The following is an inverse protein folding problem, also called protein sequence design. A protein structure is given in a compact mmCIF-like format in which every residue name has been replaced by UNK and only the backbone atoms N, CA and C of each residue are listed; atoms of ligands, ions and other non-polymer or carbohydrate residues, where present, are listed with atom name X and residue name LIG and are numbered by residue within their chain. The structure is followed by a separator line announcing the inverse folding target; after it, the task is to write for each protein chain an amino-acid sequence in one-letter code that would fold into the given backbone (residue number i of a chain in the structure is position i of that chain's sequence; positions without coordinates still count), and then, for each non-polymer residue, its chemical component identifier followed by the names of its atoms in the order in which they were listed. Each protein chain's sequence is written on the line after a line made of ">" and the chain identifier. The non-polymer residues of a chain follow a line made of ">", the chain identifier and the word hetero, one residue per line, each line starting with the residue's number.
data_IF_511622946394
#
_entry.id   IF_511622946394
#
_cell.length_a   1.000
_cell.length_b   1.000
_cell.length_c   1.000
_cell.angle_alpha   90.00
_cell.angle_beta   90.00
_cell.angle_gamma   90.00
#
_symmetry.space_group_name_H-M   'P 1'
#
loop_
_entity.id
_entity.type
_entity.pdbx_description
1 polymer ?
#
# COMPACT_ATOMS: atom_id res chain seq x y z
N UNK A 1 -59.67 -2.59 -9.27
CA UNK A 1 -59.71 -3.59 -9.74
C UNK A 1 -58.74 -4.49 -8.90
N UNK A 2 -59.80 -5.51 -7.88
CA UNK A 2 -59.72 -6.95 -6.94
C UNK A 2 -58.32 -6.89 -6.28
N UNK A 3 -58.52 -6.42 -5.11
CA UNK A 3 -57.74 -7.22 -3.94
C UNK A 3 -57.75 -8.40 -4.12
N UNK A 4 -56.64 -9.47 -3.35
CA UNK A 4 -56.61 -10.37 -2.44
C UNK A 4 -55.31 -10.17 -1.61
N UNK A 5 -55.11 -10.17 -0.51
CA UNK A 5 -55.63 -11.09 0.83
C UNK A 5 -54.81 -12.38 1.06
N UNK A 6 -54.28 -12.86 1.38
CA UNK A 6 -54.23 -13.98 2.41
C UNK A 6 -53.05 -14.42 3.49
N UNK A 7 -53.60 -14.45 5.00
CA UNK A 7 -52.72 -14.36 5.77
C UNK A 7 -52.85 -15.84 5.79
N UNK A 8 -51.69 -16.85 6.56
CA UNK A 8 -51.83 -17.94 7.20
C UNK A 8 -51.00 -17.50 8.53
N UNK A 9 -51.84 -17.51 9.67
CA UNK A 9 -51.25 -17.82 11.32
C UNK A 9 -51.49 -18.84 11.81
N UNK A 10 -50.43 -19.53 12.51
CA UNK A 10 -50.97 -20.20 13.74
C UNK A 10 -49.14 -20.77 14.02
N UNK A 11 -48.81 -20.26 15.19
CA UNK A 11 -49.40 -20.63 16.78
C UNK A 11 -49.22 -22.19 16.79
N UNK A 12 -47.59 -22.31 17.73
CA UNK A 12 -47.44 -23.68 18.40
C UNK A 12 -46.59 -23.46 19.44
N UNK A 13 -47.18 -23.04 20.70
CA UNK A 13 -46.41 -22.91 22.11
C UNK A 13 -45.34 -23.96 22.37
N UNK A 14 -44.53 -24.72 22.84
CA UNK A 14 -44.23 -25.10 24.31
C UNK A 14 -42.97 -25.79 24.82
N UNK A 15 -42.59 -25.06 26.03
CA UNK A 15 -41.92 -26.08 27.21
C UNK A 15 -40.29 -25.69 26.92
N UNK A 16 -39.95 -24.95 27.75
CA UNK A 16 -38.61 -25.21 28.68
C UNK A 16 -38.56 -26.20 28.83
N UNK A 17 -36.82 -26.67 29.14
CA UNK A 17 -36.01 -27.54 29.21
C UNK A 17 -34.70 -26.28 29.90
N UNK A 18 -33.95 -26.50 30.89
CA UNK A 18 -33.14 -26.04 31.25
C UNK A 18 -32.24 -27.44 31.52
N UNK A 19 -31.12 -27.23 31.24
CA UNK A 19 -29.90 -27.96 31.16
C UNK A 19 -28.46 -27.19 31.47
N UNK A 20 -27.64 -27.49 32.11
CA UNK A 20 -26.30 -27.09 32.52
C UNK A 20 -25.48 -27.86 32.26
N UNK A 21 -24.30 -28.06 31.71
CA UNK A 21 -23.33 -28.80 31.58
C UNK A 21 -22.77 -28.82 33.26
N UNK A 22 -22.28 -29.70 33.87
CA UNK A 22 -22.04 -29.71 35.09
C UNK A 22 -20.37 -29.60 35.07
N UNK A 23 -19.73 -28.80 36.03
CA UNK A 23 -18.25 -28.44 36.47
C UNK A 23 -17.87 -30.35 36.59
N UNK A 24 -16.42 -29.85 35.85
CA UNK A 24 -15.79 -31.41 36.17
C UNK A 24 -14.51 -30.86 36.53
N UNK A 25 -13.44 -30.70 37.51
CA UNK A 25 -12.27 -30.57 38.06
C UNK A 25 -11.95 -31.39 37.69
N UNK A 26 -10.19 -31.59 37.58
CA UNK A 26 -9.21 -32.24 37.85
C UNK A 26 -8.77 -33.74 37.25
N UNK A 27 -8.38 -33.00 36.13
CA UNK A 27 -7.30 -34.26 36.03
C UNK A 27 -5.85 -33.49 34.70
N UNK A 28 -4.73 -33.53 35.63
CA UNK A 28 -3.63 -32.50 34.91
C UNK A 28 -2.89 -34.70 33.86
N UNK A 29 -3.08 -34.23 32.58
CA UNK A 29 -2.62 -35.22 31.63
C UNK A 29 -0.52 -35.09 31.73
N UNK A 30 -0.31 -36.09 32.70
CA UNK A 30 0.94 -37.27 32.74
C UNK A 30 1.89 -36.60 31.43
N UNK A 31 3.01 -35.51 31.85
CA UNK A 31 3.87 -35.41 30.81
C UNK A 31 5.04 -36.74 30.28
N UNK A 32 4.55 -36.79 28.54
CA UNK A 32 4.99 -37.80 28.02
C UNK A 32 6.80 -37.92 27.96
N UNK A 33 7.20 -38.18 28.20
CA UNK A 33 9.08 -38.45 27.91
C UNK A 33 8.95 -38.54 26.57
N UNK A 34 9.84 -37.52 25.99
CA UNK A 34 9.80 -37.51 24.67
C UNK A 34 11.57 -37.89 24.97
N UNK A 35 11.90 -39.04 23.87
CA UNK A 35 13.24 -39.39 24.15
C UNK A 35 14.45 -38.66 22.89
N UNK A 36 15.54 -37.88 24.01
CA UNK A 36 16.36 -37.26 23.45
C UNK A 36 17.17 -38.66 22.37
N UNK A 37 17.85 -38.28 21.27
CA UNK A 37 19.09 -39.14 21.27
C UNK A 37 20.11 -38.05 21.34
N UNK A 38 21.28 -38.84 22.29
CA UNK A 38 22.61 -38.37 22.74
C UNK A 38 22.81 -37.73 21.18
N UNK A 39 24.02 -36.55 21.49
CA UNK A 39 24.97 -36.55 20.49
C UNK A 39 25.91 -36.30 21.69
N UNK A 40 27.50 -37.33 20.54
CA UNK A 40 28.31 -36.88 20.67
C UNK A 40 29.28 -35.93 21.08
N UNK A 41 30.05 -36.05 22.22
CA UNK A 41 31.22 -34.86 22.24
C UNK A 41 32.39 -34.41 21.77
N UNK A 42 32.57 -33.20 21.66
CA UNK A 42 33.33 -32.37 20.69
C UNK A 42 34.70 -33.01 21.16
N UNK A 43 35.49 -33.68 19.66
CA UNK A 43 37.26 -33.89 20.10
C UNK A 43 37.81 -32.50 19.42
N UNK A 44 38.76 -32.39 20.35
CA UNK A 44 39.44 -31.06 20.18
C UNK A 44 40.65 -31.47 18.99
N UNK A 45 40.92 -30.59 17.79
CA UNK A 45 41.91 -30.61 17.10
C UNK A 45 42.25 -28.84 16.16
N UNK A 46 43.13 -28.16 16.90
CA UNK A 46 44.54 -27.69 16.12
C UNK A 46 43.80 -26.41 15.25
N UNK A 47 43.98 -25.26 16.08
CA UNK A 47 44.70 -23.69 15.26
C UNK A 47 45.64 -23.78 14.10
N UNK A 48 45.34 -23.34 13.23
CA UNK A 48 46.16 -22.64 12.42
C UNK A 48 46.60 -21.09 13.13
N UNK A 49 47.59 -20.43 13.26
CA UNK A 49 47.73 -18.80 13.51
C UNK A 49 48.19 -18.34 12.00
N UNK A 50 47.04 -17.59 12.01
CA UNK A 50 47.57 -16.46 11.42
C UNK A 50 47.99 -15.12 11.60
N UNK A 51 49.43 -14.75 11.13
CA UNK A 51 49.84 -13.39 11.65
C UNK A 51 49.53 -12.18 10.74
N UNK A 52 49.50 -11.46 11.92
CA UNK A 52 49.19 -10.12 11.73
C UNK A 52 50.39 -9.57 11.21
N UNK A 53 50.46 -9.13 9.98
CA UNK A 53 51.27 -8.23 9.37
C UNK A 53 51.03 -6.65 9.27
N UNK A 54 51.59 -5.58 9.78
CA UNK A 54 51.65 -4.04 8.95
C UNK A 54 52.24 -3.87 8.15
N UNK A 55 52.21 -2.48 8.07
CA UNK A 55 52.03 -1.69 6.80
C UNK A 55 51.31 -1.38 5.52
N UNK A 56 50.64 -0.31 5.03
CA UNK A 56 51.74 1.72 4.89
C UNK A 56 50.94 2.15 4.33
N UNK A 57 51.27 3.58 5.10
CA UNK A 57 50.74 4.84 4.65
C UNK A 57 50.63 5.00 3.58
N UNK A 58 49.89 5.47 2.36
CA UNK A 58 50.43 7.12 1.50
C UNK A 58 49.09 8.12 1.10
N UNK A 59 49.71 9.19 1.22
CA UNK A 59 48.33 10.07 0.86
C UNK A 59 48.38 10.81 -0.74
N UNK A 60 48.02 11.28 -1.18
CA UNK A 60 47.72 12.40 -2.34
C UNK A 60 46.28 12.20 -3.10
N UNK A 61 45.17 13.01 -2.74
CA UNK A 61 45.16 14.96 -3.26
C UNK A 61 44.59 15.13 -4.76
N UNK A 62 43.97 15.71 -4.98
CA UNK A 62 43.57 15.82 -6.59
C UNK A 62 42.19 15.52 -7.12
N UNK A 63 41.13 16.35 -7.11
CA UNK A 63 40.63 17.04 -7.81
C UNK A 63 39.54 16.70 -9.01
N UNK A 64 38.73 17.31 -8.88
CA UNK A 64 37.43 17.79 -10.15
C UNK A 64 36.36 16.45 -10.19
N UNK A 65 35.18 17.04 -9.63
CA UNK A 65 33.64 17.25 -11.28
C UNK A 65 32.62 17.52 -10.39
N UNK A 66 32.13 18.50 -10.68
CA UNK A 66 30.74 19.14 -11.00
C UNK A 66 30.12 18.65 -11.79
N UNK A 67 28.77 18.49 -11.33
CA UNK A 67 27.35 18.89 -12.33
C UNK A 67 26.02 18.26 -12.09
N UNK A 68 24.75 18.67 -11.11
CA UNK A 68 24.27 19.90 -11.84
C UNK A 68 23.73 18.80 -13.34
N UNK A 69 22.15 18.29 -13.23
CA UNK A 69 20.96 17.80 -13.48
C UNK A 69 20.40 18.71 -14.03
N UNK A 70 20.28 19.01 -15.61
CA UNK A 70 19.63 20.15 -15.98
C UNK A 70 19.04 19.44 -17.68
N UNK A 71 18.17 18.74 -18.08
CA UNK A 71 17.50 19.18 -19.48
C UNK A 71 17.71 18.15 -20.38
N UNK A 72 17.14 17.24 -20.94
CA UNK A 72 16.89 16.83 -21.78
C UNK A 72 16.17 17.89 -23.06
N UNK A 73 16.39 17.88 -23.98
CA UNK A 73 15.49 19.01 -25.42
C UNK A 73 16.61 18.83 -26.16
N UNK A 74 16.40 17.42 -27.34
CA UNK A 74 16.58 18.07 -28.87
C UNK A 74 18.44 18.41 -29.45
N UNK A 75 18.74 17.15 -29.86
CA UNK A 75 18.81 16.94 -31.62
C UNK A 75 19.24 15.73 -32.07
N UNK A 76 19.09 15.42 -32.81
CA UNK A 76 19.20 14.03 -34.25
C UNK A 76 19.90 14.39 -35.35
N UNK A 77 20.88 13.40 -35.93
CA UNK A 77 21.92 13.25 -36.93
C UNK A 77 23.33 12.28 -36.44
N UNK A 78 23.36 11.51 -37.06
CA UNK A 78 23.27 11.21 -38.04
C UNK A 78 23.87 9.71 -38.50
N UNK A 79 23.54 8.39 -38.46
CA UNK A 79 24.24 7.13 -39.18
C UNK A 79 23.35 6.65 -40.62
N UNK A 80 24.51 7.05 -41.37
CA UNK A 80 24.37 6.65 -43.03
C UNK A 80 24.82 4.94 -42.94
N UNK A 81 23.73 4.41 -43.28
CA UNK A 81 23.31 3.14 -43.30
C UNK A 81 23.10 3.01 -45.01
N UNK A 82 23.72 2.68 -46.17
CA UNK A 82 22.90 1.91 -47.11
C UNK A 82 21.77 1.03 -47.36
N UNK A 83 20.84 1.33 -48.13
CA UNK A 83 19.82 0.46 -48.39
C UNK A 83 20.04 0.68 -49.63
N UNK A 84 20.19 -0.38 -50.53
CA UNK A 84 19.52 -0.88 -51.85
C UNK A 84 18.38 -0.84 -52.40
N UNK A 85 17.96 0.02 -52.72
CA UNK A 85 16.71 0.33 -53.65
C UNK A 85 16.21 -1.15 -54.71
N UNK A 86 15.01 -2.04 -54.26
CA UNK A 86 15.19 -2.30 -55.19
C UNK A 86 13.98 -1.50 -56.07
N UNK A 87 13.90 -2.02 -57.65
CA UNK A 87 13.50 -1.67 -58.71
C UNK A 87 12.20 -2.38 -59.07
N UNK A 88 10.69 -1.75 -58.92
CA UNK A 88 9.53 -2.18 -59.66
C UNK A 88 9.43 -1.78 -60.83
N UNK A 89 9.03 -2.28 -61.77
CA UNK A 89 9.26 -1.97 -62.82
C UNK A 89 7.98 -0.98 -63.33
N UNK A 90 8.34 0.16 -63.79
CA UNK A 90 7.06 1.74 -64.23
C UNK A 90 6.70 0.73 -65.27
N UNK A 91 5.43 1.13 -65.75
CA UNK A 91 4.44 0.48 -66.95
C UNK A 91 4.80 1.53 -68.44
N UNK A 92 4.52 0.89 -69.92
CA UNK A 92 5.20 1.03 -70.20
C UNK A 92 4.24 2.23 -71.19
N UNK A 93 3.90 3.07 -70.18
CA UNK A 93 2.97 4.07 -70.50
C UNK A 93 3.70 5.53 -70.01
N UNK A 94 4.77 5.35 -69.06
CA UNK A 94 5.19 6.56 -68.57
C UNK A 94 6.41 7.08 -69.26
N UNK A 95 7.22 6.29 -70.43
CA UNK A 95 8.32 6.14 -70.90
C UNK A 95 8.14 7.25 -71.56
N UNK A 96 6.53 7.29 -72.34
CA UNK A 96 6.41 8.29 -73.67
C UNK A 96 6.34 9.62 -73.53
N UNK A 97 5.84 9.89 -72.22
CA UNK A 97 5.68 11.61 -71.93
C UNK A 97 6.94 12.08 -71.37
N UNK A 98 7.98 11.84 -71.21
CA UNK A 98 9.30 12.32 -70.68
C UNK A 98 10.30 12.64 -71.46
N UNK A 99 10.03 11.66 -72.96
CA UNK A 99 11.34 12.00 -74.14
C UNK A 99 10.74 13.44 -74.79
N UNK A 100 9.28 13.97 -74.60
CA UNK A 100 9.10 15.04 -75.35
C UNK A 100 9.54 16.72 -74.61
N UNK A 101 10.16 16.40 -73.37
CA UNK A 101 10.51 17.93 -72.82
C UNK A 101 11.87 18.31 -72.81
N UNK A 102 12.56 17.67 -73.77
CA UNK A 102 14.39 17.98 -73.76
C UNK A 102 14.67 18.38 -75.05
N UNK A 103 13.77 19.21 -75.70
CA UNK A 103 14.53 20.67 -76.67
C UNK A 103 13.45 21.79 -76.96
N UNK A 104 13.80 22.86 -76.13
CA UNK A 104 13.36 23.80 -76.27
C UNK A 104 14.48 24.59 -75.11
N UNK A 105 15.84 25.32 -75.38
CA UNK A 105 15.96 26.39 -74.41
C UNK A 105 15.61 27.74 -75.33
N UNK A 106 15.11 28.64 -74.90
CA UNK A 106 15.02 29.90 -75.43
C UNK A 106 14.36 30.56 -73.99
N UNK A 107 14.43 31.69 -73.98
CA UNK A 107 14.41 32.56 -72.77
C UNK A 107 13.05 32.69 -72.60
N UNK A 108 11.94 32.42 -71.74
CA UNK A 108 10.46 32.70 -71.56
C UNK A 108 10.59 33.24 -70.00
N UNK A 109 10.14 34.60 -70.31
CA UNK A 109 9.58 35.08 -69.33
C UNK A 109 8.62 34.37 -68.51
N UNK A 110 8.38 34.11 -66.94
CA UNK A 110 7.39 33.31 -66.51
C UNK A 110 6.12 34.06 -66.48
N UNK A 111 5.41 33.81 -67.82
CA UNK A 111 4.16 34.01 -68.10
C UNK A 111 3.48 34.16 -66.46
N UNK A 112 3.24 35.05 -65.78
CA UNK A 112 2.21 34.79 -64.60
C UNK A 112 0.58 34.65 -65.13
N UNK A 113 -0.28 33.64 -65.56
CA UNK A 113 -1.45 33.30 -65.86
C UNK A 113 -2.40 34.36 -64.70
N UNK A 114 -2.40 35.78 -65.42
CA UNK A 114 -3.04 36.48 -64.30
C UNK A 114 -4.77 36.21 -64.99
N UNK A 115 -5.08 34.95 -65.88
CA UNK A 115 -6.45 34.96 -66.09
C UNK A 115 -7.50 34.37 -64.58
N UNK A 116 -8.50 35.22 -64.23
CA UNK A 116 -9.25 34.95 -63.16
C UNK A 116 -10.13 33.49 -63.78
N UNK A 117 -9.41 32.48 -62.52
CA UNK A 117 -9.95 31.15 -62.57
C UNK A 117 -11.87 31.10 -63.20
N UNK A 118 -11.52 30.76 -64.13
CA UNK A 118 -12.85 29.95 -64.84
C UNK A 118 -13.38 29.44 -64.12
N UNK A 119 -15.12 29.91 -63.33
CA UNK A 119 -15.42 29.26 -62.91
C UNK A 119 -16.53 27.74 -64.03
N UNK A 120 -15.84 26.64 -63.28
CA UNK A 120 -16.01 25.33 -64.25
C UNK A 120 -17.35 24.87 -63.76
N UNK A 121 -18.69 25.61 -64.49
CA UNK A 121 -20.06 25.00 -64.33
C UNK A 121 -20.79 23.94 -64.99
N UNK A 122 -20.20 22.86 -65.37
CA UNK A 122 -20.06 21.56 -65.75
C UNK A 122 -20.73 20.57 -64.33
N UNK A 123 -22.28 20.37 -65.34
CA UNK A 123 -22.77 19.51 -63.90
C UNK A 123 -22.04 18.59 -63.65
N UNK A 124 -21.02 17.52 -64.34
CA UNK A 124 -19.92 16.47 -63.61
C UNK A 124 -19.49 17.41 -62.37
N UNK A 125 -18.87 18.82 -62.15
CA UNK A 125 -18.03 19.58 -61.15
C UNK A 125 -19.04 19.62 -60.38
N UNK A 126 -20.12 19.88 -60.69
CA UNK A 126 -21.27 20.22 -59.36
C UNK A 126 -21.69 19.26 -58.52
N UNK A 127 -22.00 17.84 -59.54
CA UNK A 127 -21.96 16.48 -58.79
C UNK A 127 -21.40 16.08 -57.60
N UNK A 128 -19.79 16.28 -58.63
CA UNK A 128 -18.59 16.29 -57.41
C UNK A 128 -18.20 16.61 -56.51
N UNK A 129 -18.88 18.17 -56.59
CA UNK A 129 -18.95 18.96 -55.62
C UNK A 129 -19.57 18.43 -54.39
N UNK A 130 -20.83 18.25 -54.54
CA UNK A 130 -21.88 17.85 -54.25
C UNK A 130 -21.91 16.75 -53.35
N UNK A 131 -21.33 15.64 -53.93
CA UNK A 131 -20.25 14.47 -53.27
C UNK A 131 -19.53 14.92 -52.16
N UNK A 132 -18.24 15.89 -52.15
CA UNK A 132 -17.43 16.05 -51.74
C UNK A 132 -18.23 17.17 -50.35
N UNK A 133 -19.34 17.66 -50.59
CA UNK A 133 -19.74 18.81 -49.61
C UNK A 133 -20.79 17.50 -48.75
N UNK A 134 -21.13 16.35 -49.44
CA UNK A 134 -22.00 15.61 -48.49
C UNK A 134 -20.89 14.69 -47.71
N UNK A 135 -19.27 14.27 -48.30
CA UNK A 135 -18.73 13.36 -47.83
C UNK A 135 -18.07 14.46 -46.58
N UNK A 136 -18.13 16.13 -46.40
CA UNK A 136 -17.30 16.73 -45.55
C UNK A 136 -18.34 16.65 -44.68
N UNK A 137 -19.79 16.81 -44.97
CA UNK A 137 -21.25 17.38 -43.93
C UNK A 137 -21.22 15.94 -43.25
N UNK A 138 -20.87 14.77 -43.52
CA UNK A 138 -20.70 13.31 -42.71
C UNK A 138 -19.43 13.11 -42.00
N UNK A 139 -18.66 14.47 -41.89
CA UNK A 139 -17.47 14.09 -41.46
C UNK A 139 -18.03 14.87 -39.75
N UNK A 140 -18.78 13.55 -38.96
CA UNK A 140 -18.86 14.18 -37.49
C UNK A 140 -17.52 14.96 -36.84
N UNK A 141 -17.85 16.34 -36.85
CA UNK A 141 -16.62 17.35 -36.30
C UNK A 141 -16.89 17.19 -34.71
N UNK A 142 -16.48 16.06 -33.79
CA UNK A 142 -16.09 16.42 -32.79
C UNK A 142 -15.36 17.64 -32.47
N UNK A 143 -16.08 18.84 -31.50
CA UNK A 143 -15.78 20.15 -30.89
C UNK A 143 -14.03 19.57 -30.20
N UNK A 144 -13.97 18.32 -29.62
CA UNK A 144 -13.01 17.65 -29.09
C UNK A 144 -11.86 18.40 -29.47
N UNK A 145 -10.71 19.47 -29.51
CA UNK A 145 -9.42 19.45 -30.06
C UNK A 145 -8.52 18.66 -29.29
N UNK A 146 -8.38 18.71 -27.60
CA UNK A 146 -7.35 18.67 -26.75
C UNK A 146 -8.09 17.44 -26.03
N UNK A 147 -6.97 16.92 -25.21
CA UNK A 147 -7.76 16.01 -24.04
C UNK A 147 -8.39 16.56 -22.65
N UNK A 148 -8.24 18.26 -22.62
CA UNK A 148 -9.26 19.14 -21.80
C UNK A 148 -10.17 19.91 -22.47
N UNK A 149 -10.66 18.97 -23.54
CA UNK A 149 -11.97 19.39 -24.03
C UNK A 149 -13.33 18.51 -23.78
N UNK A 150 -12.42 17.31 -23.00
CA UNK A 150 -13.23 15.98 -22.89
C UNK A 150 -14.41 16.46 -21.59
N UNK A 151 -15.69 16.24 -21.50
CA UNK A 151 -16.50 16.19 -20.14
C UNK A 151 -15.81 15.55 -18.85
N UNK A 152 -16.15 16.15 -18.03
CA UNK A 152 -15.61 16.00 -16.80
C UNK A 152 -15.81 14.13 -16.25
N UNK A 153 -17.25 13.65 -16.22
CA UNK A 153 -17.06 12.50 -16.26
C UNK A 153 -16.19 11.78 -17.37
N UNK A 154 -15.95 12.16 -18.47
CA UNK A 154 -15.09 10.77 -19.58
C UNK A 154 -13.51 11.27 -18.46
N UNK A 155 -12.99 12.65 -18.22
CA UNK A 155 -12.13 12.62 -17.85
C UNK A 155 -11.70 11.88 -16.33
N UNK A 156 -12.75 12.11 -15.36
CA UNK A 156 -12.66 10.94 -14.27
C UNK A 156 -12.67 9.59 -14.84
N UNK A 157 -13.23 9.44 -15.61
CA UNK A 157 -13.17 7.41 -16.11
C UNK A 157 -12.12 7.36 -16.84
N UNK A 158 -11.18 8.45 -17.62
CA UNK A 158 -9.97 8.40 -18.00
C UNK A 158 -8.57 7.91 -16.98
N UNK A 159 -9.01 9.22 -16.37
CA UNK A 159 -7.77 8.95 -14.94
C UNK A 159 -8.20 8.28 -13.67
N UNK A 160 -9.40 7.48 -13.60
CA UNK A 160 -9.59 6.32 -13.09
C UNK A 160 -9.02 4.86 -13.91
N UNK A 161 -8.76 4.78 -14.85
CA UNK A 161 -8.14 3.73 -15.75
C UNK A 161 -6.26 3.97 -15.59
N UNK A 162 -6.00 4.88 -14.87
CA UNK A 162 -4.10 5.60 -14.36
C UNK A 162 -3.89 4.71 -13.15
N UNK A 163 -2.79 4.05 -12.88
CA UNK A 163 -2.18 3.83 -11.84
C UNK A 163 -2.08 4.83 -11.55
N UNK A 164 -1.86 4.95 -10.18
CA UNK A 164 -1.81 6.21 -8.36
C UNK A 164 -0.63 7.24 -9.10
N UNK A 165 0.36 6.00 -9.55
CA UNK A 165 1.80 6.77 -9.60
C UNK A 165 1.55 7.72 -10.88
N UNK A 166 0.92 7.52 -12.02
CA UNK A 166 0.45 8.08 -13.12
C UNK A 166 0.05 9.39 -12.97
N UNK A 167 -1.21 8.88 -11.77
CA UNK A 167 -2.34 10.35 -11.51
C UNK A 167 -1.29 11.26 -11.17
N UNK A 168 -0.36 10.88 -10.64
CA UNK A 168 -0.02 11.53 -9.13
C UNK A 168 1.51 12.45 -10.70
N UNK A 169 1.63 11.58 -11.63
CA UNK A 169 2.84 12.69 -12.46
C UNK A 169 1.71 13.61 -13.30
N UNK A 170 -0.03 12.88 -13.28
CA UNK A 170 -0.30 13.93 -14.04
C UNK A 170 -0.72 15.13 -12.97
N UNK A 171 -0.62 15.24 -11.90
CA UNK A 171 -0.70 16.57 -10.94
C UNK A 171 -0.05 17.56 -11.57
N UNK A 172 1.29 17.38 -12.12
CA UNK A 172 2.65 18.38 -12.07
C UNK A 172 2.28 18.78 -13.87
N UNK A 173 1.24 18.47 -14.72
CA UNK A 173 1.61 18.68 -15.97
C UNK A 173 0.84 20.04 -16.14
N UNK A 174 -0.32 20.32 -15.29
CA UNK A 174 -0.82 21.82 -15.41
C UNK A 174 -1.66 21.95 -14.26
N UNK A 175 -2.05 23.40 -14.25
CA UNK A 175 -3.20 23.61 -12.99
C UNK A 175 -4.22 23.18 -13.09
N UNK A 176 -5.03 22.91 -14.63
CA UNK A 176 -6.38 22.24 -14.22
C UNK A 176 -6.10 20.73 -13.77
N UNK A 177 -5.54 19.90 -14.87
CA UNK A 177 -5.01 18.83 -14.16
C UNK A 177 -5.21 18.66 -12.61
N UNK A 178 -4.22 19.41 -12.05
CA UNK A 178 -4.05 19.60 -10.88
C UNK A 178 -5.02 19.81 -9.68
N UNK A 179 -5.70 20.87 -10.11
CA UNK A 179 -7.04 21.29 -9.51
C UNK A 179 -8.11 20.43 -9.89
N UNK A 180 -8.45 19.87 -11.21
CA UNK A 180 -9.27 18.89 -11.32
C UNK A 180 -9.12 17.16 -10.51
N UNK A 181 -7.82 16.95 -10.39
CA UNK A 181 -7.67 15.95 -9.72
C UNK A 181 -7.75 15.80 -8.23
N UNK A 182 -7.34 17.08 -7.76
CA UNK A 182 -7.40 17.40 -6.13
C UNK A 182 -9.11 17.26 -6.09
N UNK A 183 -9.84 18.41 -6.77
CA UNK A 183 -11.79 18.55 -5.86
C UNK A 183 -11.92 16.88 -6.41
N UNK A 184 -11.40 16.19 -7.31
CA UNK A 184 -12.33 14.57 -7.50
C UNK A 184 -11.65 13.55 -6.87
N UNK A 185 -10.48 13.68 -6.49
CA UNK A 185 -9.43 13.07 -5.21
C UNK A 185 -10.28 11.36 -5.37
N UNK A 186 -11.28 11.69 -4.01
CA UNK A 186 -11.64 10.71 -3.80
C UNK A 186 -12.80 9.73 -4.63
N UNK A 187 -13.06 10.50 -5.45
CA UNK A 187 -13.62 9.28 -6.93
C UNK A 187 -12.39 8.69 -7.38
N UNK A 188 -12.04 9.46 -7.68
CA UNK A 188 -10.76 8.40 -8.39
C UNK A 188 -10.30 7.98 -7.70
N UNK A 189 -9.42 7.86 -6.79
CA UNK A 189 -9.18 6.84 -5.55
C UNK A 189 -9.68 5.46 -5.59
N UNK A 190 -11.37 5.79 -5.51
CA UNK A 190 -11.86 4.92 -5.13
C UNK A 190 -12.18 4.25 -6.34
N UNK A 191 -12.49 4.33 -7.42
CA UNK A 191 -12.68 3.92 -8.59
C UNK A 191 -11.19 3.43 -8.83
N UNK A 192 -9.98 3.64 -8.82
CA UNK A 192 -8.96 3.10 -8.96
C UNK A 192 -8.58 1.79 -8.03
N UNK A 193 -9.07 2.16 -6.80
CA UNK A 193 -8.34 0.88 -5.93
C UNK A 193 -9.73 -0.14 -5.99
N UNK A 194 -11.02 0.47 -6.52
CA UNK A 194 -12.12 -1.01 -6.60
C UNK A 194 -10.98 -2.01 -8.03
N UNK A 195 -11.03 -1.41 -8.98
CA UNK A 195 -10.70 -1.91 -9.93
C UNK A 195 -9.32 -2.28 -10.00
N UNK A 196 -8.39 -2.03 -9.56
CA UNK A 196 -7.10 -2.73 -9.27
C UNK A 196 -6.07 -3.29 -7.95
N UNK A 197 -7.07 -3.07 -6.51
CA UNK A 197 -6.48 -3.45 -5.87
C UNK A 197 -7.63 -3.62 -4.53
N UNK A 198 -8.69 -4.36 -5.43
CA UNK A 198 -9.88 -4.66 -4.18
C UNK A 198 -9.36 -5.59 -2.85
N UNK A 199 -8.52 -6.55 -2.89
CA UNK A 199 -8.02 -7.20 -2.34
C UNK A 199 -7.31 -6.79 -1.34
N UNK A 200 -6.38 -6.02 -1.65
CA UNK A 200 -5.21 -4.86 -0.74
C UNK A 200 -5.86 -3.83 -0.04
N UNK A 201 -7.35 -3.03 -0.73
CA UNK A 201 -7.88 -2.14 0.39
C UNK A 201 -8.74 -2.88 1.75
N UNK A 202 -9.24 -4.40 1.35
CA UNK A 202 -9.73 -5.22 2.73
C UNK A 202 -8.76 -5.12 3.88
N UNK A 203 -7.42 -5.32 3.11
CA UNK A 203 -6.15 -6.18 4.13
C UNK A 203 -5.85 -4.84 4.78
N UNK A 204 -5.62 -3.80 3.86
CA UNK A 204 -4.85 -2.30 4.78
C UNK A 204 -5.62 -1.26 4.82
N UNK A 205 -6.71 -1.58 5.84
CA UNK A 205 -7.55 -0.64 6.03
C UNK A 205 -6.27 1.43 6.56
N UNK A 206 -7.05 2.18 6.38
CA UNK A 206 -6.27 3.41 7.13
C UNK A 206 -6.71 3.66 8.59
N UNK A 207 -6.10 3.72 8.87
CA UNK A 207 -6.32 4.27 10.52
C UNK A 207 -7.09 5.62 11.22
N UNK A 208 -7.91 5.87 11.94
CA UNK A 208 -8.98 7.03 12.06
C UNK A 208 -7.86 7.84 12.54
N UNK A 209 -8.17 8.98 12.55
CA UNK A 209 -7.73 9.98 13.02
C UNK A 209 -8.58 10.55 14.57
N UNK A 210 -7.64 10.84 16.08
CA UNK A 210 -8.38 10.72 16.97
C UNK A 210 -9.03 11.92 17.56
N UNK A 211 -9.55 12.98 15.95
CA UNK A 211 -10.53 14.01 15.58
C UNK A 211 -11.50 13.43 15.47
N UNK A 212 -11.78 12.42 14.59
CA UNK A 212 -12.66 11.50 13.80
C UNK A 212 -13.45 10.31 15.01
N UNK A 213 -12.53 10.01 16.40
CA UNK A 213 -13.44 9.07 17.42
C UNK A 213 -14.56 9.56 18.16
N UNK A 214 -15.18 9.14 18.64
CA UNK A 214 -16.55 9.69 19.43
C UNK A 214 -16.25 10.07 21.20
N UNK A 215 -16.15 11.24 21.30
CA UNK A 215 -15.98 12.04 22.70
C UNK A 215 -15.89 11.15 23.34
N UNK A 216 -16.94 10.13 23.88
CA UNK A 216 -16.89 9.10 25.13
C UNK A 216 -15.47 8.12 25.16
N UNK A 217 -14.93 8.08 23.92
CA UNK A 217 -13.77 7.22 23.80
C UNK A 217 -12.79 8.10 23.83
N UNK A 218 -12.17 8.88 23.51
CA UNK A 218 -11.06 9.90 23.48
C UNK A 218 -10.09 9.84 24.82
N UNK A 219 -11.21 10.25 25.96
CA UNK A 219 -10.22 10.64 26.94
C UNK A 219 -9.61 8.52 27.43
N UNK A 220 -9.91 7.84 27.08
CA UNK A 220 -10.37 6.43 27.82
C UNK A 220 -8.48 6.09 26.95
N UNK A 221 -8.52 6.62 25.65
CA UNK A 221 -7.98 6.14 24.30
C UNK A 221 -6.26 7.17 24.85
N UNK A 222 -6.57 8.44 25.53
CA UNK A 222 -5.56 9.34 26.34
C UNK A 222 -4.59 8.86 27.58
N UNK A 223 -5.47 7.96 27.77
CA UNK A 223 -5.80 7.49 29.82
C UNK A 223 -3.78 6.76 29.68
N UNK A 224 -3.36 6.93 30.38
CA UNK A 224 -2.13 5.99 31.12
C UNK A 224 -2.18 4.57 30.96
N UNK A 225 -3.44 4.23 31.60
CA UNK A 225 -3.56 2.68 31.54
C UNK A 225 -3.90 2.31 30.25
N UNK A 226 -4.65 2.44 29.22
CA UNK A 226 -4.69 2.33 28.03
C UNK A 226 -3.15 2.13 27.29
N UNK A 227 -2.38 3.28 27.26
CA UNK A 227 -1.07 3.61 26.96
C UNK A 227 -0.38 2.54 27.13
N UNK A 228 -0.35 2.15 28.88
CA UNK A 228 0.75 1.12 29.12
C UNK A 228 -0.03 -0.10 28.67
N UNK A 229 -1.01 -0.51 28.52
CA UNK A 229 -1.61 -2.00 28.01
C UNK A 229 -0.93 -1.67 26.71
N UNK A 230 -0.97 -1.06 25.35
CA UNK A 230 -0.96 -0.73 24.23
C UNK A 230 0.82 -0.74 24.22
N UNK A 231 1.67 -0.53 25.15
CA UNK A 231 3.09 -0.62 25.00
C UNK A 231 3.39 -2.08 24.40
N UNK A 232 2.91 -2.89 24.39
CA UNK A 232 3.51 -4.61 23.88
C UNK A 232 3.40 -4.42 22.25
N UNK A 233 2.28 -3.52 21.60
CA UNK A 233 2.74 -3.03 20.45
C UNK A 233 3.09 -1.90 19.79
N UNK A 234 3.36 -1.56 21.16
CA UNK A 234 4.49 0.06 20.71
C UNK A 234 5.93 -0.33 20.73
N UNK A 235 6.67 -1.51 21.50
CA UNK A 235 7.49 -1.72 22.06
C UNK A 235 8.13 -2.42 20.64
N UNK A 236 9.52 -1.65 20.47
CA UNK A 236 10.00 -1.09 19.41
C UNK A 236 10.52 -2.14 18.82
N UNK A 237 9.42 -2.25 17.44
CA UNK A 237 9.88 -2.53 15.90
C UNK A 237 10.68 -1.43 15.67
N UNK A 238 11.83 -2.38 15.56
CA UNK A 238 13.27 -1.35 14.79
C UNK A 238 12.50 -0.53 13.15
N UNK A 239 11.47 -1.43 12.76
CA UNK A 239 11.07 -0.87 11.43
C UNK A 239 9.70 -0.09 11.33
N UNK A 240 9.26 0.17 12.62
CA UNK A 240 8.23 1.15 12.68
C UNK A 240 8.38 2.06 13.70
N UNK A 241 7.71 3.13 13.24
CA UNK A 241 7.78 4.42 14.26
C UNK A 241 6.04 4.53 15.26
N UNK A 242 6.31 4.89 16.22
CA UNK A 242 5.26 4.80 17.45
C UNK A 242 4.15 5.48 16.67
N UNK A 243 3.01 5.18 16.74
CA UNK A 243 2.07 6.09 16.76
C UNK A 243 1.94 7.12 17.92
N UNK A 244 1.31 8.26 17.16
CA UNK A 244 1.25 9.70 17.90
C UNK A 244 -0.12 9.27 18.39
N UNK A 245 -0.44 9.17 19.87
CA UNK A 245 -1.94 9.05 20.82
C UNK A 245 -2.87 10.63 20.29
N UNK A 246 -2.08 11.71 20.14
CA UNK A 246 -2.67 12.68 20.27
C UNK A 246 -2.86 13.20 18.96
N UNK A 247 -2.92 12.39 17.79
CA UNK A 247 -3.28 12.87 16.36
C UNK A 247 -4.09 11.87 15.74
N UNK A 248 -3.87 10.68 16.52
CA UNK A 248 -4.31 8.97 15.46
C UNK A 248 -4.62 7.89 16.62
N UNK A 249 -6.07 7.83 16.29
CA UNK A 249 -6.91 6.46 17.29
C UNK A 249 -5.62 5.65 17.75
N UNK A 250 -5.86 5.16 18.61
CA UNK A 250 -4.89 3.71 19.13
C UNK A 250 -5.48 2.89 19.77
N UNK A 251 -6.89 2.49 19.26
CA UNK A 251 -7.32 1.42 19.61
C UNK A 251 -6.71 0.54 18.75
N UNK A 252 -7.34 -1.25 19.23
CA UNK A 252 -6.46 -1.79 18.76
C UNK A 252 -6.25 -2.20 17.16
N UNK A 253 -7.47 -1.77 16.26
CA UNK A 253 -7.71 -1.95 14.88
C UNK A 253 -6.51 -1.29 13.93
N UNK A 254 -6.74 0.48 14.67
CA UNK A 254 -5.88 1.25 14.24
C UNK A 254 -4.72 0.78 14.41
N UNK A 255 -4.01 0.88 15.33
CA UNK A 255 -2.88 0.53 15.90
C UNK A 255 -2.68 -0.75 14.92
N UNK A 256 -3.04 -1.79 14.51
CA UNK A 256 -2.77 -3.07 13.62
C UNK A 256 -2.58 -2.50 12.31
N UNK A 257 -3.60 -1.36 11.84
CA UNK A 257 -3.52 -0.50 10.36
C UNK A 257 -2.51 0.01 10.16
N UNK A 258 -1.42 1.15 11.41
CA UNK A 258 -0.99 1.53 11.37
C UNK A 258 0.62 0.85 10.75
N UNK A 259 0.61 -0.25 12.14
CA UNK A 259 1.53 -1.22 11.62
C UNK A 259 2.35 -2.11 10.67
N UNK A 260 0.89 -2.26 10.10
CA UNK A 260 0.85 -2.57 8.92
C UNK A 260 0.93 -2.14 7.20
N UNK A 261 0.37 -0.60 7.49
CA UNK A 261 0.55 0.07 6.33
C UNK A 261 2.15 0.69 6.50
N UNK A 262 2.90 0.98 7.74
CA UNK A 262 4.44 0.87 7.82
C UNK A 262 5.26 -0.22 7.97
N UNK A 263 4.81 -1.47 7.41
CA UNK A 263 5.63 -3.03 7.27
C UNK A 263 5.85 -2.68 5.52
N UNK A 264 4.70 -2.05 5.05
CA UNK A 264 4.35 -2.01 3.61
C UNK A 264 4.93 -0.90 3.11
N UNK A 265 5.35 -0.10 3.71
CA UNK A 265 6.37 1.14 3.25
C UNK A 265 7.98 0.58 3.55
N UNK A 266 8.47 0.04 4.62
CA UNK A 266 9.80 -0.37 4.79
C UNK A 266 10.13 -1.82 3.91
N UNK A 267 9.32 -2.84 3.63
CA UNK A 267 9.27 -3.73 2.70
C UNK A 267 9.47 -3.32 0.97
N UNK A 268 9.08 -2.35 0.40
CA UNK A 268 8.82 -1.55 -0.46
C UNK A 268 10.62 -0.82 -0.65
N UNK A 269 10.82 0.29 0.52
CA UNK A 269 11.97 0.96 0.75
C UNK A 269 13.55 -0.66 0.34
N UNK A 270 13.35 -1.83 1.32
CA UNK A 270 14.14 -2.61 0.83
C UNK A 270 14.00 -3.25 -0.70
N UNK A 271 12.90 -3.50 -0.80
CA UNK A 271 13.50 -3.89 -2.25
C UNK A 271 14.43 -4.47 -3.19
N UNK A 272 14.98 -3.21 -3.20
CA UNK A 272 16.32 -3.16 -3.90
C UNK A 272 17.37 -4.23 -3.59
N UNK A 273 17.44 -4.18 -2.55
CA UNK A 273 18.36 -5.22 -1.74
C UNK A 273 18.49 -6.35 -1.79
N UNK A 274 17.43 -6.86 -1.59
CA UNK A 274 16.87 -8.07 -2.17
C UNK A 274 16.81 -8.44 -3.26
N UNK A 275 16.35 -7.52 -4.23
CA UNK A 275 17.05 -7.80 -6.34
C UNK A 275 18.24 -8.04 -5.89
N UNK A 276 19.00 -7.45 -5.54
CA UNK A 276 20.30 -7.07 -5.56
C UNK A 276 20.97 -8.07 -4.96
N UNK A 277 20.41 -9.01 -3.98
CA UNK A 277 21.16 -10.17 -3.10
C UNK A 277 21.97 -9.47 -2.09
N UNK A 278 21.55 -8.11 -1.66
CA UNK A 278 22.15 -7.31 -0.38
C UNK A 278 21.55 -7.55 0.60
N UNK A 279 22.20 -8.07 1.67
CA UNK A 279 21.70 -8.01 3.12
C UNK A 279 21.07 -6.64 3.81
N UNK A 280 20.67 -6.66 4.27
CA UNK A 280 19.50 -5.23 5.11
C UNK A 280 20.71 -5.44 6.33
N UNK A 281 20.60 -4.11 6.63
CA UNK A 281 21.37 -3.29 7.27
C UNK A 281 21.08 -3.95 9.03
N UNK A 282 21.70 -4.26 9.44
CA UNK A 282 21.85 -4.48 11.02
C UNK A 282 22.10 -3.71 12.07
N UNK A 283 20.87 -3.48 12.12
CA UNK A 283 20.44 -2.34 14.06
C UNK A 283 21.36 -2.90 14.80
N UNK A 284 22.47 -2.57 15.93
CA UNK A 284 22.86 -3.42 16.78
C UNK A 284 21.96 -3.04 17.92
N UNK A 285 21.92 -3.95 18.76
CA UNK A 285 20.53 -4.00 20.04
C UNK A 285 20.91 -2.51 20.94
N UNK A 286 20.09 -1.63 21.42
CA UNK A 286 19.65 -0.56 22.05
C UNK A 286 20.59 1.04 21.21
N UNK A 287 21.07 0.45 20.44
CA UNK A 287 20.78 1.54 19.12
C UNK A 287 19.75 2.22 18.38
N UNK A 288 19.73 3.07 17.87
CA UNK A 288 18.63 3.67 17.00
C UNK A 288 19.35 4.82 15.89
N UNK A 289 20.25 4.09 14.91
CA UNK A 289 20.66 4.79 13.85
C UNK A 289 20.09 6.22 13.63
N UNK A 290 20.63 7.13 13.00
CA UNK A 290 19.99 8.16 12.37
C UNK A 290 18.89 8.19 11.36
N UNK A 291 19.69 7.67 10.47
CA UNK A 291 19.35 6.64 9.48
C UNK A 291 17.91 6.12 9.30
N UNK A 292 17.60 5.19 10.07
CA UNK A 292 16.69 4.60 10.82
C UNK A 292 15.56 5.53 10.95
N UNK A 293 15.88 5.93 11.85
CA UNK A 293 14.59 7.18 12.53
C UNK A 293 14.39 7.98 11.54
N UNK A 294 15.02 8.61 10.46
CA UNK A 294 14.67 8.89 9.24
C UNK A 294 13.65 8.43 8.47
N UNK A 295 14.26 7.49 8.09
CA UNK A 295 13.37 6.01 7.52
C UNK A 295 11.73 6.13 7.85
N UNK A 296 12.04 5.75 9.04
CA UNK A 296 10.48 5.71 10.09
C UNK A 296 10.01 6.96 9.62
N UNK A 297 10.75 7.86 10.08
CA UNK A 297 9.64 9.48 10.16
C UNK A 297 8.94 9.63 8.65
N UNK A 298 9.39 9.34 7.89
CA UNK A 298 9.43 9.29 6.07
C UNK A 298 8.10 8.38 6.03
N UNK A 299 8.34 6.92 6.50
CA UNK A 299 7.16 6.17 6.12
C UNK A 299 6.18 6.63 7.01
N UNK A 300 5.90 7.07 8.54
CA UNK A 300 4.94 7.64 8.95
C UNK A 300 4.29 8.75 8.69
N UNK A 301 5.14 10.12 7.93
CA UNK A 301 4.31 11.16 7.42
C UNK A 301 3.55 10.69 6.49
N UNK A 302 4.42 9.40 4.83
CA UNK A 302 3.49 9.25 4.30
C UNK A 302 2.19 8.20 4.61
N UNK A 303 2.32 7.73 6.33
CA UNK A 303 0.63 6.80 6.01
C UNK A 303 -0.26 7.92 6.78
N UNK A 304 0.11 9.36 7.40
CA UNK A 304 -0.10 10.45 8.37
C UNK A 304 -1.16 11.08 6.63
N UNK A 305 -0.20 11.35 5.42
CA UNK A 305 -0.77 11.54 4.31
C UNK A 305 -2.09 10.80 3.80
N UNK A 306 -2.01 9.57 4.08
CA UNK A 306 -2.73 8.42 2.97
C UNK A 306 -4.11 8.93 4.25
N UNK A 307 -4.16 8.93 5.26
CA UNK A 307 -4.98 9.16 6.11
C UNK A 307 -6.00 10.28 5.85
N UNK A 308 -5.28 11.37 4.89
CA UNK A 308 -5.78 12.78 4.43
C UNK A 308 -6.90 12.90 3.13
N UNK A 309 -5.80 11.99 2.04
CA UNK A 309 -5.75 11.93 1.21
C UNK A 309 -5.98 9.78 0.59
N UNK A 310 -6.99 9.80 -0.30
CA UNK A 310 -7.65 8.81 -0.64
C UNK A 310 -6.42 8.20 -1.52
N UNK A 311 -5.75 9.05 -2.30
CA UNK A 311 -4.93 8.99 -3.46
C UNK A 311 -3.52 8.67 -3.04
N UNK A 312 -3.42 9.20 -1.86
CA UNK A 312 -2.04 8.96 -1.30
C UNK A 312 -2.17 7.12 -0.79
N UNK A 313 -3.35 6.54 0.02
CA UNK A 313 -3.88 5.56 0.01
C UNK A 313 -3.98 4.36 -1.05
N UNK A 314 -4.15 4.98 -2.19
CA UNK A 314 -4.06 3.94 -3.12
C UNK A 314 -2.41 3.81 -3.86
N UNK A 315 -1.96 4.84 -3.32
CA UNK A 315 -0.24 4.63 -3.58
C UNK A 315 0.24 3.74 -2.94
N UNK A 316 0.09 4.03 -1.33
CA UNK A 316 0.54 2.84 -0.69
C UNK A 316 0.22 1.24 -1.34
N UNK A 317 -0.99 1.03 -1.93
CA UNK A 317 -1.75 -0.37 -2.23
C UNK A 317 -0.81 -0.80 -3.60
N UNK A 318 -1.01 0.44 -4.38
CA UNK A 318 -0.01 -0.15 -5.61
C UNK A 318 1.38 -0.50 -5.49
N UNK A 319 2.21 0.10 -4.68
CA UNK A 319 3.76 -0.10 -4.14
C UNK A 319 3.47 -1.28 -3.26
N UNK A 320 2.68 -1.86 -2.57
CA UNK A 320 2.59 -3.46 -1.83
C UNK A 320 2.47 -3.92 -2.79
N UNK A 321 1.55 -3.61 -4.15
CA UNK A 321 1.39 -4.79 -5.00
C UNK A 321 2.44 -5.05 -5.56
N UNK A 322 3.19 -4.04 -6.06
CA UNK A 322 4.67 -4.27 -7.17
C UNK A 322 5.58 -4.60 -6.08
N UNK A 323 5.51 -4.69 -4.59
CA UNK A 323 6.63 -5.19 -4.19
C UNK A 323 6.15 -7.03 -3.37
N UNK A 324 5.22 -7.05 -3.58
CA UNK A 324 4.20 -8.31 -3.28
C UNK A 324 4.86 -9.52 -4.83
N UNK A 325 4.44 -9.05 -6.04
CA UNK A 325 4.56 -9.17 -7.16
C UNK A 325 6.06 -9.76 -7.77
N UNK A 326 6.63 -8.77 -6.99
CA UNK A 326 7.98 -8.62 -7.16
C UNK A 326 8.53 -9.96 -6.26
N UNK A 327 8.46 -10.35 -5.54
CA UNK A 327 8.75 -11.54 -4.81
C UNK A 327 8.15 -12.31 -4.99
N UNK A 328 7.44 -12.82 -5.03
CA UNK A 328 6.80 -13.76 -6.16
C UNK A 328 7.19 -14.18 -7.22
N UNK A 329 7.27 -13.61 -8.02
CA UNK A 329 8.54 -13.47 -9.46
C UNK A 329 9.89 -14.41 -8.86
N UNK A 330 10.13 -13.25 -8.28
CA UNK A 330 11.68 -13.82 -7.53
C UNK A 330 11.99 -15.05 -7.46
N UNK A 331 11.15 -15.13 -6.02
CA UNK A 331 10.91 -16.82 -5.45
C UNK A 331 10.73 -17.35 -6.23
N UNK A 332 10.24 -17.63 -7.04
CA UNK A 332 9.57 -18.83 -7.99
C UNK A 332 10.55 -18.85 -9.22
N UNK A 333 11.57 -17.68 -10.06
CA UNK A 333 13.34 -17.99 -10.38
C UNK A 333 13.97 -18.91 -9.66
N UNK A 334 13.64 -18.56 -8.06
CA UNK A 334 14.94 -18.97 -7.50
C UNK A 334 14.84 -20.30 -7.06
N UNK A 335 13.85 -21.08 -6.96
CA UNK A 335 13.50 -22.02 -6.53
C UNK A 335 13.69 -23.23 -7.93
N UNK A 336 13.38 -22.65 -9.39
CA UNK A 336 14.17 -23.16 -10.55
C UNK A 336 16.02 -23.42 -10.19
N UNK A 337 16.34 -22.84 -9.77
CA UNK A 337 18.26 -22.94 -9.72
C UNK A 337 18.64 -23.81 -9.05
N UNK A 338 18.08 -24.32 -7.84
CA UNK A 338 18.21 -25.12 -7.33
C UNK A 338 18.01 -26.45 -7.01
N UNK A 339 17.16 -26.87 -7.64
CA UNK A 339 15.79 -27.82 -7.47
C UNK A 339 16.23 -28.60 -8.09
N UNK A 340 16.44 -29.87 -8.41
CA UNK A 340 16.29 -30.73 -9.77
C UNK A 340 14.53 -31.10 -9.87
N UNK A 341 13.60 -30.00 -10.06
CA UNK A 341 12.45 -30.54 -9.84
C UNK A 341 11.74 -31.48 -10.93
N UNK A 342 11.42 -32.76 -10.88
CA UNK A 342 10.51 -33.15 -11.93
C UNK A 342 9.38 -32.82 -12.02
N UNK A 343 8.94 -31.76 -11.37
CA UNK A 343 7.54 -31.40 -11.44
C UNK A 343 7.07 -29.87 -11.32
N UNK A 344 6.99 -29.08 -12.11
CA UNK A 344 6.92 -27.59 -11.94
C UNK A 344 5.77 -27.19 -10.99
N UNK A 345 6.39 -26.63 -9.58
CA UNK A 345 5.78 -25.92 -8.76
C UNK A 345 4.75 -24.55 -9.11
N UNK A 346 3.94 -24.42 -8.85
CA UNK A 346 3.30 -22.85 -9.57
C UNK A 346 3.74 -21.81 -8.42
N UNK A 347 3.56 -20.61 -9.09
CA UNK A 347 4.42 -19.46 -8.33
C UNK A 347 2.87 -19.41 -7.00
N UNK A 348 3.37 -18.69 -5.95
CA UNK A 348 2.37 -18.49 -5.23
C UNK A 348 0.83 -17.91 -5.62
N UNK A 349 -0.09 -18.02 -4.81
CA UNK A 349 -1.75 -17.78 -5.85
C UNK A 349 -1.57 -17.82 -7.27
N UNK A 350 -0.59 -18.90 -8.03
CA UNK A 350 -0.49 -19.20 -9.08
C UNK A 350 -0.56 -18.11 -10.36
N UNK A 351 0.60 -16.78 -10.36
CA UNK A 351 0.37 -15.96 -10.26
C UNK A 351 1.16 -16.19 -11.70
N UNK A 352 0.41 -15.49 -13.05
CA UNK A 352 0.81 -15.48 -14.23
C UNK A 352 2.06 -14.36 -14.73
N UNK A 353 2.55 -14.04 -15.50
CA UNK A 353 3.45 -13.64 -16.38
C UNK A 353 2.75 -11.95 -16.33
N UNK A 354 1.86 -12.40 -17.69
CA UNK A 354 0.38 -11.50 -17.72
C UNK A 354 -0.16 -10.78 -16.75
N UNK A 355 -0.60 -11.54 -15.61
CA UNK A 355 -1.38 -10.89 -14.32
C UNK A 355 -0.25 -10.12 -13.49
N UNK A 356 1.23 -9.99 -13.54
CA UNK A 356 2.39 -9.74 -13.29
C UNK A 356 1.74 -7.98 -13.86
N UNK A 357 2.13 -8.32 -15.07
CA UNK A 357 2.01 -7.13 -15.87
C UNK A 357 0.69 -6.12 -15.67
N UNK A 358 -0.13 -6.95 -15.47
CA UNK A 358 -1.48 -5.86 -15.74
C UNK A 358 -1.57 -4.92 -14.51
N UNK A 359 -0.80 -5.60 -13.28
CA UNK A 359 -0.66 -4.60 -11.97
C UNK A 359 -1.78 -4.45 -11.48
N UNK A 360 -2.92 -5.50 -11.61
CA UNK A 360 -3.89 -5.76 -10.07
C UNK A 360 -3.81 -7.02 -9.48
N UNK A 361 -4.44 -6.73 -8.26
CA UNK A 361 -4.39 -7.78 -6.92
C UNK A 361 -5.64 -8.60 -7.42
N UNK A 362 -6.21 -8.93 -8.67
CA UNK A 362 -6.97 -9.97 -8.58
C UNK A 362 -6.54 -11.48 -8.13
N UNK A 363 -5.36 -12.31 -8.78
CA UNK A 363 -4.57 -13.10 -8.34
C UNK A 363 -4.53 -13.43 -7.07
N UNK A 364 -4.56 -12.67 -5.72
CA UNK A 364 -4.28 -13.02 -4.50
C UNK A 364 -5.84 -13.28 -4.27
N UNK A 365 -7.04 -12.95 -4.39
CA UNK A 365 -7.99 -13.88 -4.57
C UNK A 365 -8.05 -15.56 -4.72
N UNK A 366 -7.23 -15.92 -5.13
CA UNK A 366 -6.84 -17.36 -5.48
C UNK A 366 -6.39 -18.27 -3.80
N UNK A 367 -6.21 -19.75 -3.83
CA UNK A 367 -6.17 -19.89 -2.34
C UNK A 367 -4.47 -19.79 -2.12
N UNK A 368 -4.03 -19.62 -1.39
CA UNK A 368 -2.62 -19.31 -0.68
C UNK A 368 -2.44 -19.57 1.25
N UNK A 369 -1.09 -19.19 1.18
CA UNK A 369 -1.28 -19.21 3.15
C UNK A 369 -1.69 -18.36 3.63
N UNK A 370 -2.32 -18.10 4.73
CA UNK A 370 -2.39 -17.19 5.16
C UNK A 370 -1.50 -16.22 6.14
N UNK A 371 -1.50 -14.88 5.74
CA UNK A 371 -0.29 -14.17 6.37
C UNK A 371 -0.74 -13.66 8.24
N UNK A 372 -0.99 -14.47 9.25
CA UNK A 372 -1.44 -13.79 10.26
C UNK A 372 -0.08 -13.21 10.74
N UNK A 373 1.03 -13.25 10.52
CA UNK A 373 1.87 -13.66 11.28
C UNK A 373 2.52 -11.92 11.21
N UNK A 374 2.49 -11.12 12.45
CA UNK A 374 3.22 -10.04 12.64
C UNK A 374 4.80 -9.96 12.47
N UNK A 375 5.45 -8.61 11.72
CA UNK A 375 6.36 -8.88 10.97
C UNK A 375 6.97 -8.37 12.28
N UNK A 376 7.88 -9.29 13.05
CA UNK A 376 8.36 -8.31 13.83
C UNK A 376 9.67 -7.71 13.51
N UNK A 377 10.62 -8.36 12.91
CA UNK A 377 12.16 -7.88 12.88
C UNK A 377 12.11 -7.97 11.29
N UNK A 378 13.12 -7.01 10.66
CA UNK A 378 13.21 -7.14 8.92
C UNK A 378 13.75 -8.38 8.76
N UNK A 379 14.24 -9.21 9.72
CA UNK A 379 15.15 -10.28 9.36
C UNK A 379 14.03 -11.24 8.73
N UNK A 380 12.52 -10.87 8.95
CA UNK A 380 11.15 -11.98 8.45
C UNK A 380 11.14 -11.39 6.99
N UNK A 381 11.43 -10.52 6.74
CA UNK A 381 11.40 -10.31 5.21
C UNK A 381 11.88 -11.22 4.41
N UNK A 382 13.15 -11.93 4.71
CA UNK A 382 13.66 -12.83 3.82
C UNK A 382 12.47 -13.93 3.44
N UNK A 383 11.96 -14.42 4.17
CA UNK A 383 11.00 -15.40 4.22
C UNK A 383 9.82 -15.36 4.02
N UNK A 384 9.15 -14.11 3.49
CA UNK A 384 7.77 -13.79 3.22
C UNK A 384 7.95 -13.45 1.77
N UNK A 385 7.21 -14.02 1.30
CA UNK A 385 6.69 -14.36 -0.25
C UNK A 385 5.21 -13.31 -0.33
N UNK A 386 4.59 -13.10 0.37
CA UNK A 386 3.48 -12.17 0.15
C UNK A 386 3.10 -11.75 1.64
N UNK A 387 3.02 -10.63 1.77
CA UNK A 387 1.97 -10.30 3.41
C UNK A 387 1.03 -9.75 2.97
N UNK A 388 -0.17 -10.28 3.41
CA UNK A 388 -1.50 -10.14 3.24
C UNK A 388 -2.45 -10.35 4.27
N UNK A 389 -2.09 -9.58 5.17
CA UNK A 389 -3.02 -9.80 6.70
C UNK A 389 -4.29 -9.50 6.72
N UNK A 390 -5.19 -9.49 7.96
CA UNK A 390 -6.68 -9.67 7.94
C UNK A 390 -7.82 -10.41 6.98
N UNK A 391 -7.26 -11.67 6.51
CA UNK A 391 -8.01 -12.55 5.67
C UNK A 391 -7.68 -14.04 6.20
N UNK A 392 -8.32 -14.56 5.80
CA UNK A 392 -8.83 -16.32 6.43
C UNK A 392 -8.92 -17.22 5.16
N UNK A 393 -7.99 -17.87 4.86
CA UNK A 393 -8.86 -18.87 3.40
C UNK A 393 -9.59 -19.57 4.27
N UNK A 394 -10.93 -19.68 3.94
CA UNK A 394 -11.76 -20.83 3.93
C UNK A 394 -11.70 -22.11 3.08
N UNK A 395 -11.59 -22.96 3.69
CA UNK A 395 -11.39 -24.64 3.04
C UNK A 395 -12.84 -25.23 2.62
N UNK A 396 -13.99 -24.60 2.78
CA UNK A 396 -14.88 -25.39 2.69
C UNK A 396 -15.86 -24.23 1.79
N UNK A 397 -15.72 -22.95 1.61
CA UNK A 397 -16.35 -22.37 0.63
C UNK A 397 -15.52 -21.80 -0.46
N UNK A 398 -14.05 -22.23 -0.09
CA UNK A 398 -12.82 -21.78 -1.46
C UNK A 398 -12.98 -20.23 -1.60
N UNK A 399 -13.00 -19.97 -0.52
CA UNK A 399 -13.45 -17.87 -0.34
C UNK A 399 -12.56 -17.24 0.87
N UNK A 400 -11.46 -16.14 0.66
CA UNK A 400 -11.04 -15.72 1.38
C UNK A 400 -12.47 -14.69 2.24
N UNK A 401 -12.23 -15.13 3.73
CA UNK A 401 -12.96 -14.04 4.67
C UNK A 401 -12.15 -12.86 4.91
N UNK A 402 -12.56 -11.97 5.39
CA UNK A 402 -11.69 -10.72 5.75
C UNK A 402 -12.53 -10.46 6.76
N UNK A 403 -11.58 -10.70 7.76
CA UNK A 403 -11.88 -10.13 9.26
C UNK A 403 -12.19 -7.90 9.62
N UNK A 404 -11.71 -7.93 8.41
CA UNK A 404 -11.34 -6.10 8.35
C UNK A 404 -12.82 -5.46 7.79
N UNK A 405 -14.29 -5.94 7.89
CA UNK A 405 -15.35 -5.09 7.05
C UNK A 405 -15.67 -3.70 8.11
N UNK A 406 -14.66 -2.86 7.83
CA UNK A 406 -14.29 -1.85 8.17
C UNK A 406 -15.65 -1.19 7.97
N UNK A 407 -15.99 0.09 8.62
CA UNK A 407 -15.40 0.58 10.21
C UNK A 407 -15.56 -0.32 11.44
N UNK A 408 -16.38 -1.92 11.08
CA UNK A 408 -16.69 -2.22 12.50
C UNK A 408 -15.98 -3.05 13.59
N UNK A 409 -15.00 -2.92 12.69
CA UNK A 409 -13.86 -3.54 13.83
C UNK A 409 -13.52 -2.52 14.93
N UNK A 410 -13.44 -1.19 14.57
CA UNK A 410 -12.72 -0.11 15.00
C UNK A 410 -14.27 0.08 15.47
N UNK A 411 -14.80 0.22 15.26
CA UNK A 411 -16.35 0.63 16.71
C UNK A 411 -16.10 -0.64 17.64
N UNK A 412 -15.95 -1.75 17.21
CA UNK A 412 -16.52 -3.04 18.48
C UNK A 412 -14.92 -2.12 19.36
N UNK A 413 -13.81 -2.09 19.25
CA UNK A 413 -12.88 -1.81 19.44
C UNK A 413 -13.08 -0.56 20.66
N UNK A 414 -13.59 0.72 20.08
CA UNK A 414 -13.84 1.54 20.92
C UNK A 414 -15.15 1.44 21.90
N UNK A 415 -16.03 0.54 21.32
CA UNK A 415 -16.99 0.22 22.36
C UNK A 415 -16.82 -0.50 23.63
N UNK A 416 -15.56 -1.44 23.55
CA UNK A 416 -15.12 -2.55 24.47
C UNK A 416 -14.12 -1.63 25.36
N UNK A 417 -13.17 -0.64 24.48
CA UNK A 417 -12.74 0.35 25.49
C UNK A 417 -13.66 1.42 26.51
N UNK A 418 -14.81 1.58 26.01
CA UNK A 418 -15.62 2.81 26.56
C UNK A 418 -15.93 2.47 27.65
N UNK A 419 -16.61 0.29 27.52
CA UNK A 419 -17.30 -0.16 28.46
C UNK A 419 -16.17 -0.52 29.41
N UNK A 420 -14.87 -0.35 29.64
CA UNK A 420 -13.71 -1.19 30.55
C UNK A 420 -13.10 -0.20 30.94
N UNK A 421 -13.35 1.03 30.71
CA UNK A 421 -12.53 1.77 31.15
C UNK A 421 -12.81 2.83 31.48
N UNK A 422 -14.35 3.43 31.37
CA UNK A 422 -14.70 4.40 31.41
C UNK A 422 -15.38 4.40 32.99
N UNK A 423 -15.76 3.79 33.96
CA UNK A 423 -15.88 3.67 35.28
C UNK A 423 -14.24 4.04 36.39
N UNK A 424 -13.29 3.70 35.72
CA UNK A 424 -11.85 4.00 35.79
C UNK A 424 -11.97 5.71 36.12
N UNK A 425 -11.88 6.30 34.99
CA UNK A 425 -12.21 7.78 34.55
C UNK A 425 -12.88 8.28 35.88
N UNK A 426 -14.06 7.62 35.98
CA UNK A 426 -14.92 8.79 36.53
C UNK A 426 -14.32 8.58 38.24
N UNK A 427 -13.85 7.35 38.62
CA UNK A 427 -13.19 7.23 39.91
C UNK A 427 -11.89 8.41 39.91
N UNK A 428 -10.76 7.92 39.28
CA UNK A 428 -9.63 9.18 39.06
C UNK A 428 -10.36 10.46 38.60
N UNK A 429 -11.39 10.97 38.32
CA UNK A 429 -11.69 12.54 38.55
C UNK A 429 -12.08 12.91 39.78
N UNK A 430 -13.23 12.24 40.35
CA UNK A 430 -13.38 11.65 41.55
C UNK A 430 -12.59 12.15 42.64
N UNK A 431 -11.38 11.48 42.62
CA UNK A 431 -10.26 11.15 43.42
C UNK A 431 -9.39 12.58 43.41
N UNK A 432 -9.41 13.44 42.41
CA UNK A 432 -8.60 14.77 41.93
C UNK A 432 -9.68 15.62 42.35
N UNK A 433 -10.75 14.90 41.88
CA UNK A 433 -11.78 16.79 42.67
C UNK A 433 -11.85 16.58 44.33
N UNK A 434 -11.35 15.49 44.64
CA UNK A 434 -11.52 15.83 46.43
C UNK A 434 -10.18 16.83 47.08
N UNK A 435 -11.32 17.58 47.80
CA UNK A 435 -10.71 19.03 48.46
C UNK A 435 -9.84 18.75 49.26
N UNK A 436 -8.59 19.19 49.67
CA UNK A 436 -7.39 18.89 50.03
C UNK A 436 -7.43 18.61 52.13
N UNK A 437 -8.53 19.25 52.23
CA UNK A 437 -8.89 19.33 53.47
C UNK A 437 -9.18 17.07 54.06
N UNK A 438 -9.08 16.52 53.36
CA UNK A 438 -9.48 15.31 53.63
C UNK A 438 -8.19 14.20 53.71
N UNK A 439 -7.08 14.79 53.11
CA UNK A 439 -5.91 14.20 53.54
C UNK A 439 -4.75 14.48 53.98
N UNK A 440 -5.16 15.60 54.94
CA UNK A 440 -4.34 15.90 56.15
C UNK A 440 -5.28 14.89 57.48
N UNK A 441 -6.32 14.99 57.55
CA UNK A 441 -7.33 13.81 58.42
C UNK A 441 -7.32 12.46 58.44
N UNK A 442 -6.48 11.85 57.30
CA UNK A 442 -6.47 10.71 57.02
C UNK A 442 -4.27 10.40 57.25
N UNK A 443 -3.93 11.20 57.62
CA UNK A 443 -2.43 11.08 57.58
C UNK A 443 -2.33 11.36 58.99
N UNK A 444 -3.21 12.18 59.40
CA UNK A 444 -3.04 12.90 61.04
C UNK A 444 -3.64 11.34 61.94
N UNK A 445 -4.70 10.62 61.09
CA UNK A 445 -5.16 9.53 62.22
C UNK A 445 -4.08 8.23 61.60
N UNK A 446 -3.25 8.34 60.46
CA UNK A 446 -2.24 7.35 60.18
C UNK A 446 -1.12 7.42 61.18
N UNK A 447 -0.93 8.83 61.41
CA UNK A 447 -0.13 9.10 62.65
C UNK A 447 -0.15 8.97 63.79
N UNK A 448 -1.26 8.83 64.16
CA UNK A 448 -2.07 8.50 65.30
C UNK A 448 -2.19 7.00 65.54
N UNK A 449 -2.71 6.27 65.19
CA UNK A 449 -2.91 5.12 65.26
C UNK A 449 -0.97 4.21 64.90
N UNK A 450 -0.12 4.70 64.49
CA UNK A 450 1.04 4.32 64.65
C UNK A 450 1.77 4.56 65.99
N UNK A 451 1.39 5.39 66.71
CA UNK A 451 2.16 5.89 68.23
C UNK A 451 1.21 4.98 69.34
N UNK A 452 -0.03 4.55 69.01
CA UNK A 452 -0.60 3.89 70.05
C UNK A 452 -0.39 2.18 69.96
N UNK A 453 0.36 1.75 68.56
CA UNK A 453 0.88 0.69 68.90
C UNK A 453 2.47 0.42 68.90
N UNK A 454 3.22 1.52 69.72
CA UNK A 454 4.44 1.12 70.22
C UNK A 454 4.53 2.11 71.69
N UNK A 455 3.43 1.29 72.31
CA UNK A 455 3.70 1.12 73.95
C UNK A 455 3.74 -0.04 74.35
N UNK A 456 4.81 -0.33 75.42
CA UNK A 456 5.59 -1.43 75.54
C UNK A 456 4.71 -2.11 76.73
N UNK A 457 4.34 -3.29 76.60
CA UNK A 457 3.62 -4.15 77.23
C UNK A 457 4.22 -4.38 78.89
N UNK A 458 4.19 -3.51 79.94
CA UNK A 458 4.28 -4.24 81.08
C UNK A 458 3.82 -4.47 81.84
N UNK A 459 3.66 -5.75 82.15
CA UNK A 459 2.98 -6.44 83.42
C UNK A 459 2.46 -8.16 82.62
N UNK A 460 2.92 -9.41 83.54
CA UNK A 460 2.60 -9.78 84.53
C UNK A 460 3.72 -10.58 84.91
N UNK A 461 4.56 -10.52 86.00
CA UNK A 461 5.18 -11.96 86.61
C UNK A 461 4.43 -11.69 88.26
N UNK A 462 3.80 -13.47 88.13
CA UNK A 462 3.06 -14.41 89.57
C UNK A 462 3.65 -15.49 89.18
#
# INVERSE_FOLDING_TARGET
>A
MTDAESAISASGDSKAESSLPPSQDGTRPKRSKINQPSLPAPTNAARPKVTVSHARDRPTEDDESVTSYESFAHLQEAHTEDVTITTFPLSKGEKKAILRKKGASAEDEPLVDTTAALTLNSKRTARLQKRQEKKQSRKVHSHIQSFLDFPPEILSLILGFLRPSDVFSQLRLNHFMRNFILENERSLAESITRRCYWVLRQCFPLPVLLEKVPASARPVLLSPQWQDRIKIHRNPYQHIKQIDPAVVCTCMSCLLSWNNLNIILDLAHWQRNFENREPLPIIPRGKNPEWNTKLLADHADIVIKAIHSPLAHSRILQTHLDVTTRTIVRSARWRKKGEKVTTPKPRLYHLTDEEAEAGTDEYLERSGPPSYQPIYMRDNYYNIEAFVPNRKWDKETQTWHYYSKWPKPHENDLAWLVARFSSYQAQAQAQAQAPPQVQVQAEAEAQTQSVIQRLPNWGSSS
#
